data_IF_392305915911
#
_entry.id   IF_392305915911
#
_cell.length_a   1.000
_cell.length_b   1.000
_cell.length_c   1.000
_cell.angle_alpha   90.00
_cell.angle_beta   90.00
_cell.angle_gamma   90.00
#
_symmetry.space_group_name_H-M   'P 1'
#
loop_
_entity.id
_entity.type
_entity.pdbx_description
1 polymer ?
#
# COMPACT_ATOMS: atom_id res chain seq x y z
N UNK A 1 38.22 22.72 61.18
CA UNK A 1 37.73 21.89 62.52
C UNK A 1 36.23 21.38 62.67
N UNK A 2 36.92 20.27 63.64
CA UNK A 2 36.30 19.03 64.05
C UNK A 2 35.27 19.14 64.91
N UNK A 3 34.12 18.94 65.01
CA UNK A 3 33.53 18.23 65.81
C UNK A 3 33.30 16.96 65.43
N UNK A 4 33.63 15.97 66.58
CA UNK A 4 33.53 14.48 67.12
C UNK A 4 32.32 14.59 68.19
N UNK A 5 31.40 13.80 67.94
CA UNK A 5 30.06 13.31 68.96
C UNK A 5 30.54 11.76 69.13
N UNK A 6 31.42 11.37 70.38
CA UNK A 6 31.48 10.06 70.48
C UNK A 6 30.11 9.21 71.13
N UNK A 7 30.21 8.07 71.13
CA UNK A 7 29.90 6.89 71.71
C UNK A 7 28.38 6.59 71.78
N UNK A 8 27.92 5.85 71.56
CA UNK A 8 27.43 4.56 72.26
C UNK A 8 27.61 2.98 70.97
N UNK A 9 28.05 2.01 71.69
CA UNK A 9 28.47 0.40 71.00
C UNK A 9 27.12 -0.27 71.26
N UNK A 10 27.14 -0.75 70.16
CA UNK A 10 25.79 -1.53 69.80
C UNK A 10 26.25 -2.81 68.54
N UNK A 11 26.76 -3.30 68.77
CA UNK A 11 27.16 -4.49 67.57
C UNK A 11 25.75 -4.59 67.06
N UNK A 12 26.07 -4.11 65.71
CA UNK A 12 24.98 -4.72 64.54
C UNK A 12 25.18 -4.18 63.06
N UNK A 13 25.99 -4.87 62.08
CA UNK A 13 26.53 -5.32 60.84
C UNK A 13 25.51 -4.28 60.64
N UNK A 14 25.77 -3.13 60.66
CA UNK A 14 25.13 -1.78 59.48
C UNK A 14 25.61 -2.11 58.07
N UNK A 15 24.95 -2.86 57.41
CA UNK A 15 25.37 -2.65 55.88
C UNK A 15 24.92 -1.60 55.46
N UNK A 16 25.60 -0.97 54.73
CA UNK A 16 25.64 0.81 54.44
C UNK A 16 25.62 0.15 52.81
N UNK A 17 23.76 0.33 52.82
CA UNK A 17 23.65 0.03 51.36
C UNK A 17 24.03 1.08 50.47
N UNK A 18 25.52 1.12 49.42
CA UNK A 18 25.56 2.38 48.90
C UNK A 18 24.71 1.88 47.33
N UNK A 19 24.33 3.06 47.06
CA UNK A 19 23.35 3.35 45.81
C UNK A 19 24.19 3.82 44.37
N UNK A 20 24.67 2.51 43.67
CA UNK A 20 25.37 3.30 42.42
C UNK A 20 24.55 3.34 41.68
N UNK A 21 24.05 4.53 41.48
CA UNK A 21 23.16 5.20 40.25
C UNK A 21 24.55 4.89 39.07
N UNK A 22 24.37 4.05 38.19
CA UNK A 22 24.96 4.34 36.70
C UNK A 22 24.51 5.97 36.29
N UNK A 23 25.18 6.67 36.20
CA UNK A 23 25.07 7.74 35.21
C UNK A 23 24.32 7.89 34.16
N UNK A 24 24.65 6.86 33.38
CA UNK A 24 23.65 7.03 32.35
C UNK A 24 22.56 6.55 32.35
N UNK A 25 21.78 6.08 33.74
CA UNK A 25 20.80 5.88 33.35
C UNK A 25 19.69 7.11 34.19
N UNK A 26 20.30 8.86 34.33
CA UNK A 26 19.94 9.43 34.91
C UNK A 26 19.05 10.05 33.71
N UNK A 27 18.27 9.91 33.68
CA UNK A 27 16.78 10.51 32.66
C UNK A 27 16.18 11.70 33.42
N UNK A 28 16.54 13.25 32.33
CA UNK A 28 15.48 14.15 32.51
C UNK A 28 14.49 14.12 31.81
N UNK A 29 13.45 14.98 32.50
CA UNK A 29 12.20 15.09 31.83
C UNK A 29 12.53 15.52 30.14
N UNK A 30 13.21 16.38 29.90
CA UNK A 30 13.02 16.27 28.61
C UNK A 30 13.90 15.33 27.79
N UNK A 31 14.65 14.52 28.58
CA UNK A 31 15.11 13.32 27.51
C UNK A 31 14.07 12.31 27.80
N UNK A 32 12.73 12.15 28.32
CA UNK A 32 11.43 11.38 28.26
C UNK A 32 10.61 12.14 26.75
N UNK A 33 10.61 13.17 26.91
CA UNK A 33 9.93 14.28 25.94
C UNK A 33 10.40 13.73 24.42
N UNK A 34 11.77 14.11 24.77
CA UNK A 34 12.35 13.88 23.42
C UNK A 34 12.43 12.57 22.68
N UNK A 35 12.38 11.85 23.72
CA UNK A 35 12.27 10.03 23.29
C UNK A 35 10.93 9.97 22.54
N UNK A 36 9.56 10.77 23.50
CA UNK A 36 8.17 10.55 22.94
C UNK A 36 7.99 10.88 21.79
N UNK A 37 8.64 12.66 21.43
CA UNK A 37 8.52 12.98 20.06
C UNK A 37 9.45 12.43 18.91
N UNK A 38 10.44 11.60 19.16
CA UNK A 38 11.13 10.88 18.22
C UNK A 38 10.20 9.22 18.01
N UNK A 39 9.80 9.18 18.95
CA UNK A 39 8.79 7.78 18.75
C UNK A 39 7.95 8.31 18.01
N UNK A 40 6.98 9.46 17.89
CA UNK A 40 5.91 10.03 17.22
C UNK A 40 6.73 9.75 15.77
N UNK A 41 7.46 10.20 15.75
CA UNK A 41 8.20 11.22 14.41
C UNK A 41 8.71 9.55 13.69
N UNK A 42 9.29 8.57 14.22
CA UNK A 42 9.62 7.29 14.05
C UNK A 42 8.09 6.57 12.99
N UNK A 43 7.16 6.44 14.27
CA UNK A 43 5.86 5.65 13.69
C UNK A 43 5.15 6.56 12.90
N UNK A 44 5.62 8.07 12.60
CA UNK A 44 4.40 8.70 11.35
C UNK A 44 5.06 8.04 10.21
N UNK A 45 6.74 8.02 10.47
CA UNK A 45 7.68 7.87 9.48
C UNK A 45 7.10 6.19 8.70
N UNK A 46 7.00 5.29 9.62
CA UNK A 46 7.29 3.88 9.79
C UNK A 46 5.64 3.51 9.12
N UNK A 47 4.92 4.20 9.40
CA UNK A 47 3.56 3.54 9.18
C UNK A 47 3.28 4.53 7.97
N UNK A 48 3.94 5.53 7.06
CA UNK A 48 3.97 6.13 5.81
C UNK A 48 4.78 5.15 4.77
N UNK A 49 5.69 4.41 5.25
CA UNK A 49 6.24 3.27 4.70
C UNK A 49 5.63 2.36 4.63
N UNK A 50 5.34 1.71 5.58
CA UNK A 50 3.60 0.31 5.37
C UNK A 50 2.74 0.73 4.47
N UNK A 51 2.56 2.14 4.74
CA UNK A 51 1.72 2.38 3.37
C UNK A 51 1.74 2.19 1.95
N UNK A 52 3.07 3.00 1.79
CA UNK A 52 3.62 3.21 0.59
C UNK A 52 4.01 1.54 -0.01
N UNK A 53 4.74 0.83 0.45
CA UNK A 53 4.89 -0.49 0.56
C UNK A 53 3.52 -1.49 0.39
N UNK A 54 2.88 -1.18 0.79
CA UNK A 54 0.89 -1.78 0.34
C UNK A 54 0.68 -1.34 -0.83
N UNK A 55 0.95 0.22 -1.35
CA UNK A 55 0.32 0.75 -2.16
C UNK A 55 1.37 0.17 -3.53
N UNK A 56 2.49 -0.16 -3.23
CA UNK A 56 3.08 -0.42 -4.11
C UNK A 56 2.85 -2.25 -4.56
N UNK A 57 2.30 -3.45 -2.94
CA UNK A 57 2.25 -4.40 -3.06
C UNK A 57 0.89 -4.59 -4.10
N UNK A 58 0.10 -3.51 -4.02
CA UNK A 58 -1.76 -3.52 -4.75
C UNK A 58 -1.29 -3.14 -6.34
N UNK A 59 -0.61 -2.20 -6.55
CA UNK A 59 -0.59 -1.97 -7.55
C UNK A 59 0.12 -3.17 -8.69
N UNK A 60 1.19 -3.86 -7.74
CA UNK A 60 1.30 -5.26 -8.59
C UNK A 60 0.37 -6.17 -8.76
N UNK A 61 -0.11 -6.13 -7.59
CA UNK A 61 -1.81 -7.16 -7.35
C UNK A 61 -2.42 -6.78 -8.89
N UNK A 62 -2.59 -5.63 -9.26
CA UNK A 62 -3.65 -4.87 -10.15
C UNK A 62 -3.17 -5.59 -11.51
N UNK A 63 -2.14 -5.23 -11.53
CA UNK A 63 -0.79 -5.74 -12.65
C UNK A 63 -1.33 -7.05 -13.23
N UNK A 64 -0.85 -7.90 -12.44
CA UNK A 64 -1.42 -10.14 -12.46
C UNK A 64 -2.63 -9.70 -12.82
N UNK A 65 -4.41 -8.80 -12.35
CA UNK A 65 -5.12 -9.17 -12.87
C UNK A 65 -5.14 -8.37 -14.13
N UNK A 66 -4.88 -7.62 -14.36
CA UNK A 66 -4.56 -6.98 -15.95
C UNK A 66 -3.96 -7.91 -16.80
N UNK A 67 -3.41 -8.34 -16.69
CA UNK A 67 -2.72 -9.36 -17.43
C UNK A 67 -3.96 -10.55 -17.72
N UNK A 68 -4.08 -11.12 -16.36
CA UNK A 68 -5.06 -12.55 -16.54
C UNK A 68 -6.19 -12.26 -17.16
N UNK A 69 -6.41 -10.66 -17.05
CA UNK A 69 -7.69 -10.16 -18.64
C UNK A 69 -7.63 -10.37 -19.68
N UNK A 70 -6.45 -9.44 -19.70
CA UNK A 70 -6.02 -9.19 -21.16
C UNK A 70 -5.39 -10.41 -22.10
N UNK A 71 -5.14 -11.37 -21.02
CA UNK A 71 -4.74 -13.06 -21.27
C UNK A 71 -5.76 -14.11 -22.04
N UNK A 72 -7.19 -13.31 -21.07
CA UNK A 72 -8.54 -14.23 -21.59
C UNK A 72 -9.25 -13.55 -22.93
N UNK A 73 -8.96 -12.09 -22.67
CA UNK A 73 -9.55 -11.78 -24.03
C UNK A 73 -8.89 -12.38 -25.22
N UNK A 74 -7.39 -11.86 -25.52
CA UNK A 74 -6.74 -12.82 -26.86
C UNK A 74 -7.11 -14.23 -26.94
N UNK A 75 -7.18 -14.64 -25.87
CA UNK A 75 -7.71 -15.96 -26.15
C UNK A 75 -8.94 -16.55 -26.65
N UNK A 76 -9.84 -15.54 -26.39
CA UNK A 76 -10.92 -15.03 -27.39
C UNK A 76 -11.06 -14.58 -28.63
N UNK A 77 -9.51 -14.10 -29.17
CA UNK A 77 -9.50 -13.61 -30.67
C UNK A 77 -10.23 -11.81 -30.52
N UNK A 78 -10.05 -11.72 -29.37
CA UNK A 78 -10.44 -10.24 -29.34
C UNK A 78 -8.95 -9.34 -28.75
N UNK A 79 -8.72 -7.80 -29.62
CA UNK A 79 -7.56 -7.39 -29.43
C UNK A 79 -7.92 -5.91 -28.65
N UNK A 80 -7.93 -5.58 -27.17
CA UNK A 80 -7.70 -4.30 -26.63
C UNK A 80 -6.82 -3.75 -26.62
N UNK A 81 -7.33 -2.45 -27.07
CA UNK A 81 -6.53 -1.48 -27.54
C UNK A 81 -5.54 -0.75 -26.38
N UNK A 82 -6.30 -0.84 -25.00
CA UNK A 82 -5.10 -0.03 -23.98
C UNK A 82 -6.22 -0.73 -22.65
N UNK A 83 -5.11 -0.98 -21.64
CA UNK A 83 -5.61 -0.59 -20.04
C UNK A 83 -4.76 0.22 -19.52
N UNK A 84 -6.00 0.78 -19.00
CA UNK A 84 -5.56 2.08 -17.82
C UNK A 84 -6.17 1.28 -16.38
N UNK A 85 -5.01 1.99 -15.49
CA UNK A 85 -5.32 1.65 -14.11
C UNK A 85 -5.61 2.98 -13.39
N UNK A 86 -6.86 3.02 -12.45
CA UNK A 86 -7.08 4.18 -12.12
C UNK A 86 -6.90 3.82 -10.46
N UNK A 87 -6.35 4.47 -9.44
CA UNK A 87 -6.20 4.42 -8.25
C UNK A 87 -7.64 5.26 -7.61
N UNK A 88 -8.59 4.97 -6.96
CA UNK A 88 -9.37 5.63 -5.94
C UNK A 88 -9.11 5.92 -4.89
N UNK A 89 -8.18 4.58 -3.90
CA UNK A 89 -7.82 4.85 -2.67
C UNK A 89 -6.28 3.44 -2.58
N UNK A 90 -5.89 3.59 -1.55
CA UNK A 90 -4.42 2.83 -1.09
C UNK A 90 -4.97 1.37 -1.27
N UNK A 91 -6.40 0.92 -1.31
CA UNK A 91 -7.02 -0.13 -1.50
C UNK A 91 -7.98 -0.16 -2.19
N UNK A 92 -7.95 0.55 -3.36
CA UNK A 92 -9.68 0.39 -4.29
C UNK A 92 -8.49 0.71 -5.89
N UNK A 93 -8.94 0.16 -6.56
CA UNK A 93 -8.58 -0.16 -7.96
C UNK A 93 -9.35 -0.07 -8.93
N UNK A 94 -9.13 0.54 -9.97
CA UNK A 94 -9.92 0.10 -11.19
C UNK A 94 -9.56 0.33 -12.55
N UNK A 95 -9.73 -0.86 -13.13
CA UNK A 95 -8.81 -0.63 -14.54
C UNK A 95 -9.95 -0.59 -15.50
N UNK A 96 -9.34 0.29 -16.68
CA UNK A 96 -10.15 0.54 -18.15
C UNK A 96 -9.77 -0.12 -19.15
N UNK A 97 -10.49 -1.04 -19.45
CA UNK A 97 -9.75 -1.64 -20.90
C UNK A 97 -10.75 -1.60 -22.30
N UNK A 98 -9.91 -0.71 -22.91
CA UNK A 98 -10.84 -0.24 -24.37
C UNK A 98 -10.44 -1.19 -25.27
N UNK A 99 -11.42 -1.81 -26.48
CA UNK A 99 -11.51 -2.37 -26.91
C UNK A 99 -12.16 -1.39 -28.44
N UNK A 100 -12.42 -2.42 -29.74
CA UNK A 100 -12.78 -1.88 -31.54
C UNK A 100 -13.90 -1.69 -30.65
N UNK A 101 -14.60 -0.79 -31.65
CA UNK A 101 -15.99 -0.66 -31.35
C UNK A 101 -16.76 -2.24 -31.80
N UNK A 102 -16.59 -2.89 -32.87
CA UNK A 102 -17.10 -4.17 -33.42
C UNK A 102 -16.93 -5.28 -32.42
N UNK A 103 -15.84 -5.31 -31.67
CA UNK A 103 -15.46 -6.12 -30.82
C UNK A 103 -16.24 -6.21 -29.32
N UNK A 104 -15.88 -5.03 -29.15
CA UNK A 104 -16.85 -4.24 -27.95
C UNK A 104 -18.32 -4.71 -27.64
N UNK A 105 -19.04 -4.77 -29.08
CA UNK A 105 -20.72 -4.84 -29.45
C UNK A 105 -20.95 -6.35 -29.70
N UNK A 106 -19.85 -7.43 -29.74
CA UNK A 106 -19.58 -8.47 -30.14
C UNK A 106 -20.08 -9.37 -28.97
N UNK A 107 -21.05 -10.41 -29.24
CA UNK A 107 -21.67 -11.39 -28.34
C UNK A 107 -20.61 -12.21 -27.68
N UNK A 108 -19.20 -12.98 -28.02
CA UNK A 108 -17.59 -13.25 -27.75
C UNK A 108 -17.34 -12.43 -26.49
N UNK A 109 -17.62 -10.89 -26.52
CA UNK A 109 -16.87 -9.85 -25.60
C UNK A 109 -18.30 -10.08 -24.28
N UNK A 110 -19.17 -10.24 -24.30
CA UNK A 110 -20.10 -10.47 -23.24
C UNK A 110 -20.14 -11.69 -22.20
N UNK A 111 -19.36 -12.33 -22.13
CA UNK A 111 -18.23 -13.47 -20.93
C UNK A 111 -16.97 -12.93 -20.68
N UNK A 112 -16.75 -11.70 -21.49
CA UNK A 112 -15.76 -10.80 -20.31
C UNK A 112 -15.90 -10.28 -19.39
N UNK A 113 -17.44 -9.99 -19.18
CA UNK A 113 -18.34 -9.37 -18.09
C UNK A 113 -18.38 -11.06 -16.77
N UNK A 114 -18.67 -11.79 -17.40
CA UNK A 114 -18.81 -13.26 -15.92
C UNK A 114 -16.89 -13.61 -15.74
N UNK A 115 -15.92 -13.58 -16.55
CA UNK A 115 -15.05 -13.48 -16.00
C UNK A 115 -14.01 -12.45 -15.25
N UNK A 116 -14.88 -10.70 -15.75
CA UNK A 116 -13.99 -9.94 -14.75
C UNK A 116 -14.84 -10.17 -13.56
N UNK A 117 -16.14 -10.14 -13.43
CA UNK A 117 -16.73 -10.88 -11.80
C UNK A 117 -16.60 -11.73 -11.44
N UNK A 118 -15.74 -13.09 -11.54
CA UNK A 118 -14.92 -13.76 -11.52
C UNK A 118 -13.55 -13.53 -11.02
N UNK A 119 -13.32 -12.30 -11.25
CA UNK A 119 -11.72 -12.10 -10.31
C UNK A 119 -12.19 -11.21 -9.46
N UNK A 120 -13.24 -10.37 -9.47
CA UNK A 120 -13.85 -9.09 -8.76
C UNK A 120 -13.90 -10.11 -7.61
N UNK A 121 -14.98 -11.57 -7.43
CA UNK A 121 -14.99 -12.05 -6.43
C UNK A 121 -14.23 -12.83 -6.19
N UNK A 122 -12.84 -13.71 -6.81
CA UNK A 122 -11.55 -13.81 -5.91
C UNK A 122 -10.79 -12.31 -5.25
N UNK A 123 -10.86 -11.54 -5.61
CA UNK A 123 -10.38 -10.23 -4.71
C UNK A 123 -11.09 -9.90 -3.99
N UNK A 124 -12.35 -10.16 -3.68
CA UNK A 124 -13.26 -9.37 -2.87
C UNK A 124 -12.78 -10.77 -1.53
N UNK A 125 -11.86 -11.57 -1.40
CA UNK A 125 -11.42 -12.20 -0.28
C UNK A 125 -10.47 -11.50 -0.01
N UNK A 126 -9.48 -11.34 -0.34
CA UNK A 126 -8.61 -9.94 0.13
C UNK A 126 -9.40 -8.46 1.34
N UNK A 127 -9.44 -8.59 2.41
CA UNK A 127 -9.94 -7.38 3.35
C UNK A 127 -9.45 -6.24 2.99
N UNK A 128 -8.13 -6.44 2.38
CA UNK A 128 -7.51 -4.62 2.54
C UNK A 128 -6.86 -4.21 0.56
N UNK A 129 -8.14 -5.49 -0.34
CA UNK A 129 -7.56 -4.50 -1.78
C UNK A 129 -9.01 -4.97 -2.76
N UNK A 130 -9.49 -4.58 -3.61
CA UNK A 130 -10.59 -4.18 -4.05
C UNK A 130 -10.09 -3.87 -5.18
N UNK A 131 -10.48 -4.20 -6.63
CA UNK A 131 -10.12 -4.15 -7.88
C UNK A 131 -11.73 -4.18 -8.61
N UNK A 132 -11.50 -2.93 -9.61
CA UNK A 132 -12.77 -3.39 -10.29
C UNK A 132 -12.42 -2.95 -11.60
N UNK A 133 -13.01 -3.92 -12.74
CA UNK A 133 -13.07 -3.30 -14.12
C UNK A 133 -14.32 -2.65 -15.25
N UNK A 134 -13.74 -1.76 -15.98
CA UNK A 134 -14.47 -1.17 -16.56
C UNK A 134 -13.97 -0.96 -18.18
N UNK A 135 -15.15 -1.89 -18.83
CA UNK A 135 -14.91 -1.71 -19.82
C UNK A 135 -15.45 -0.57 -21.11
N UNK A 136 -14.54 0.03 -22.42
CA UNK A 136 -15.05 0.70 -23.50
C UNK A 136 -14.93 0.81 -24.67
N UNK A 137 -15.70 0.89 -25.15
CA UNK A 137 -15.29 1.01 -27.16
C UNK A 137 -14.39 2.18 -27.24
N UNK A 138 -13.60 2.14 -27.81
CA UNK A 138 -12.77 3.19 -29.22
C UNK A 138 -12.47 3.07 -30.54
N UNK A 139 -13.49 4.18 -30.79
CA UNK A 139 -12.95 4.75 -32.47
C UNK A 139 -11.45 4.67 -32.61
N UNK A 140 -11.24 4.66 -33.56
CA UNK A 140 -10.10 5.41 -33.84
C UNK A 140 -9.89 6.77 -34.09
N UNK A 141 -8.92 7.58 -33.47
CA UNK A 141 -8.67 8.98 -33.56
C UNK A 141 -9.80 9.88 -33.10
N UNK A 142 -10.57 9.38 -32.05
CA UNK A 142 -11.65 9.98 -31.28
C UNK A 142 -10.58 10.28 -29.83
N UNK A 143 -9.71 9.25 -29.17
CA UNK A 143 -9.37 9.11 -27.88
C UNK A 143 -8.73 10.30 -27.04
N UNK A 144 -9.68 10.71 -26.18
CA UNK A 144 -8.69 11.82 -25.57
C UNK A 144 -8.11 11.37 -24.22
N UNK A 145 -6.89 10.86 -24.54
CA UNK A 145 -6.08 10.63 -23.46
C UNK A 145 -5.79 11.81 -22.04
N UNK A 146 -5.77 13.19 -22.17
CA UNK A 146 -5.98 14.21 -21.46
C UNK A 146 -7.13 14.38 -20.24
N UNK A 147 -8.72 13.89 -20.85
CA UNK A 147 -9.35 13.59 -20.56
C UNK A 147 -9.31 12.21 -19.53
N UNK A 148 -9.20 11.49 -19.69
CA UNK A 148 -8.57 9.96 -19.24
C UNK A 148 -7.41 10.54 -18.03
N UNK A 149 -6.37 10.92 -18.53
CA UNK A 149 -5.44 11.47 -16.96
C UNK A 149 -6.31 12.66 -16.03
N UNK A 150 -7.00 13.58 -16.63
CA UNK A 150 -8.07 13.62 -15.70
C UNK A 150 -8.97 13.18 -14.63
N UNK A 151 -9.83 12.48 -15.60
CA UNK A 151 -10.73 10.98 -14.93
C UNK A 151 -9.48 10.28 -13.43
N UNK A 152 -8.59 10.57 -13.69
CA UNK A 152 -6.99 9.53 -12.40
C UNK A 152 -7.32 8.49 -13.12
N UNK A 153 -6.79 8.07 -14.78
CA UNK A 153 -6.27 6.99 -14.86
C UNK A 153 -4.72 7.59 -15.52
N UNK A 154 -3.72 7.65 -14.76
CA UNK A 154 -2.54 8.00 -14.92
C UNK A 154 -1.71 6.86 -15.43
N UNK A 155 -1.91 5.09 -14.93
CA UNK A 155 -0.75 4.55 -15.38
C UNK A 155 -1.53 3.54 -16.71
N UNK A 156 -0.80 3.32 -17.55
CA UNK A 156 -0.73 2.82 -18.66
C UNK A 156 -0.38 1.49 -18.53
N UNK A 157 -0.81 0.41 -18.80
CA UNK A 157 -0.66 -1.04 -18.71
C UNK A 157 -0.17 -1.13 -20.16
N UNK A 158 0.77 -1.45 -20.73
CA UNK A 158 0.97 -2.14 -22.80
C UNK A 158 1.45 -3.42 -22.15
N UNK A 159 0.69 -4.58 -22.93
CA UNK A 159 1.68 -5.93 -22.99
C UNK A 159 2.97 -6.01 -23.83
N UNK A 160 4.12 -6.32 -23.08
CA UNK A 160 5.09 -6.50 -23.83
C UNK A 160 5.06 -7.64 -25.12
N UNK A 161 5.34 -7.60 -26.27
CA UNK A 161 5.90 -8.06 -27.29
C UNK A 161 6.41 -9.20 -26.79
N UNK A 162 5.97 -10.55 -26.69
CA UNK A 162 7.55 -11.67 -26.62
C UNK A 162 7.44 -12.16 -27.86
N UNK A 163 8.93 -11.52 -28.50
CA UNK A 163 9.27 -11.91 -29.84
C UNK A 163 9.69 -13.16 -29.50
#
# INVERSE_FOLDING_TARGET
METTTTNTSGLGDSQTWEVSVDKNSIFTNDDVIDAYLKGKKEGIKETKQIFVDKLNENINKSAVYTDKMLSFLKKRKLNPISAHLKIKSFNDFVILITLPEDEFISEDFLVSYDFAATIEEEVTNDKYYNLMFLFSDRADGQFNTSLLVSDGFFMDYKMSETN
#
